data_IF_419431971320
#
_entry.id   IF_419431971320
#
_cell.length_a   1.000
_cell.length_b   1.000
_cell.length_c   1.000
_cell.angle_alpha   90.00
_cell.angle_beta   90.00
_cell.angle_gamma   90.00
#
_symmetry.space_group_name_H-M   'P 1'
#
loop_
_entity.id
_entity.type
_entity.pdbx_description
1 polymer ?
#
# COMPACT_ATOMS: atom_id res chain seq x y z
N UNK A 1 -20.68 25.11 12.82
CA UNK A 1 -20.87 24.01 11.96
C UNK A 1 -22.10 23.19 12.55
N UNK A 2 -23.54 22.76 11.59
CA UNK A 2 -24.03 21.92 11.50
C UNK A 2 -23.74 20.34 11.93
N UNK A 3 -24.86 19.93 12.95
CA UNK A 3 -24.31 18.29 12.38
C UNK A 3 -24.31 17.44 11.39
N UNK A 4 -25.03 17.98 10.02
CA UNK A 4 -25.23 18.23 8.98
C UNK A 4 -24.07 17.89 7.79
N UNK A 5 -23.03 19.12 8.40
CA UNK A 5 -21.67 19.78 7.48
C UNK A 5 -20.66 18.67 8.48
N UNK A 6 -20.62 18.26 9.49
CA UNK A 6 -19.79 17.25 9.89
C UNK A 6 -20.31 15.68 9.71
N UNK A 7 -21.41 15.24 9.44
CA UNK A 7 -21.71 14.07 8.69
C UNK A 7 -21.50 14.32 6.99
N UNK A 8 -21.68 15.42 6.71
CA UNK A 8 -20.87 15.90 4.99
C UNK A 8 -19.81 15.59 4.86
N UNK A 9 -18.96 16.19 5.96
CA UNK A 9 -17.57 16.19 6.19
C UNK A 9 -17.03 14.47 6.02
N UNK A 10 -17.60 13.83 7.33
CA UNK A 10 -16.97 12.26 7.51
C UNK A 10 -17.45 11.93 6.34
N UNK A 11 -18.61 11.87 6.07
CA UNK A 11 -19.32 11.29 4.37
C UNK A 11 -18.16 11.25 3.27
N UNK A 12 -17.98 12.84 2.80
CA UNK A 12 -16.80 12.76 1.99
C UNK A 12 -15.28 12.70 2.01
N UNK A 13 -15.21 12.25 3.60
CA UNK A 13 -13.66 12.19 3.80
C UNK A 13 -13.73 10.50 3.53
N UNK A 14 -14.95 9.85 3.70
CA UNK A 14 -14.67 8.58 3.05
C UNK A 14 -15.10 8.28 2.40
N UNK A 15 -16.22 8.73 1.33
CA UNK A 15 -16.64 8.16 -0.01
C UNK A 15 -16.05 8.64 -1.04
N UNK A 16 -14.66 9.57 -0.84
CA UNK A 16 -13.53 10.25 -1.74
C UNK A 16 -12.04 9.29 -1.78
N UNK A 17 -12.52 8.10 -0.83
CA UNK A 17 -11.36 7.21 -1.04
C UNK A 17 -12.02 6.00 -1.35
N UNK A 18 -10.96 5.54 -2.51
CA UNK A 18 -11.25 4.50 -3.47
C UNK A 18 -10.91 3.16 -2.72
N UNK A 19 -10.96 3.10 -0.98
CA UNK A 19 -10.62 1.75 -0.18
C UNK A 19 -11.90 1.09 -0.54
N UNK A 20 -13.14 1.60 -0.68
CA UNK A 20 -14.33 0.91 -0.71
C UNK A 20 -14.16 -0.36 -2.21
N UNK A 21 -13.18 0.53 -3.61
CA UNK A 21 -13.49 -0.75 -4.12
C UNK A 21 -11.74 -1.64 -4.43
N UNK A 22 -10.48 -0.80 -3.78
CA UNK A 22 -9.67 -1.77 -3.82
C UNK A 22 -9.24 -2.18 -2.07
N UNK A 23 -8.34 -3.21 -1.97
CA UNK A 23 -8.36 -3.28 -0.80
C UNK A 23 -7.57 -3.23 0.17
N UNK A 24 -6.81 -2.03 -0.50
CA UNK A 24 -5.60 -1.33 0.63
C UNK A 24 -5.42 0.58 0.65
N UNK A 25 -4.88 0.92 1.48
CA UNK A 25 -5.01 0.27 2.97
C UNK A 25 -6.18 0.41 4.07
N UNK A 26 -6.70 -0.80 4.13
CA UNK A 26 -7.60 -1.30 5.40
C UNK A 26 -7.08 -0.30 6.71
N UNK A 27 -8.21 0.29 7.04
CA UNK A 27 -8.04 1.20 8.52
C UNK A 27 -8.05 -0.60 9.64
N UNK A 28 -7.61 0.16 10.42
CA UNK A 28 -7.42 -0.47 11.63
C UNK A 28 -9.00 -1.24 12.35
N UNK A 29 -9.38 -2.60 11.89
CA UNK A 29 -11.12 -2.81 12.15
C UNK A 29 -10.85 -1.84 13.50
N UNK A 30 -10.07 -2.35 14.86
CA UNK A 30 -10.49 -1.83 16.11
C UNK A 30 -11.05 -0.19 16.36
N UNK A 31 -10.03 0.70 15.24
CA UNK A 31 -10.66 2.34 15.05
C UNK A 31 -11.49 2.52 14.40
N UNK A 32 -12.54 1.03 13.24
CA UNK A 32 -13.53 1.35 13.42
C UNK A 32 -14.41 0.92 13.75
N UNK A 33 -13.78 0.19 15.17
CA UNK A 33 -15.10 -0.63 15.99
C UNK A 33 -15.45 0.65 16.89
N UNK A 34 -14.42 1.15 17.18
CA UNK A 34 -14.44 1.96 18.31
C UNK A 34 -15.19 3.13 18.18
N UNK A 35 -15.10 4.00 16.94
CA UNK A 35 -15.73 5.17 16.81
C UNK A 35 -17.15 4.83 16.41
N UNK A 36 -17.82 3.18 15.97
CA UNK A 36 -19.30 2.88 15.78
C UNK A 36 -19.88 2.61 17.39
N UNK A 37 -19.07 2.33 18.46
CA UNK A 37 -18.95 2.21 19.69
C UNK A 37 -19.41 3.88 19.87
N UNK A 38 -18.66 4.33 19.93
CA UNK A 38 -18.94 5.78 20.30
C UNK A 38 -20.24 6.93 19.64
N UNK A 39 -20.54 6.18 18.52
CA UNK A 39 -21.74 6.89 17.77
C UNK A 39 -22.99 6.03 18.89
N UNK A 40 -22.82 4.89 19.04
CA UNK A 40 -24.01 3.98 19.29
C UNK A 40 -24.41 4.28 20.99
N UNK A 41 -23.36 4.81 21.68
CA UNK A 41 -23.04 5.21 23.20
C UNK A 41 -23.54 6.87 23.20
N UNK A 42 -23.49 7.47 22.03
CA UNK A 42 -23.67 8.94 22.03
C UNK A 42 -25.56 9.04 21.72
N UNK A 43 -26.01 8.15 21.18
CA UNK A 43 -27.13 7.61 20.56
C UNK A 43 -27.96 6.91 21.96
N UNK A 44 -27.45 6.22 22.52
CA UNK A 44 -28.57 5.33 23.62
C UNK A 44 -28.57 6.15 24.95
N UNK A 45 -27.78 6.96 24.99
CA UNK A 45 -27.67 7.57 27.09
C UNK A 45 -27.85 9.10 26.72
N UNK A 46 -28.66 9.16 28.01
CA UNK A 46 -29.28 10.96 27.83
C UNK A 46 -27.79 11.48 28.84
N UNK A 47 -27.95 12.65 28.66
CA UNK A 47 -27.54 13.59 30.21
C UNK A 47 -26.19 13.44 29.87
N UNK A 48 -25.35 13.27 31.32
CA UNK A 48 -24.38 13.42 31.30
C UNK A 48 -23.19 11.69 31.06
N UNK A 49 -23.99 10.82 31.33
CA UNK A 49 -23.24 9.66 30.53
C UNK A 49 -23.36 9.68 29.31
N UNK A 50 -23.57 10.31 28.35
CA UNK A 50 -23.07 10.86 26.51
C UNK A 50 -21.64 11.15 26.59
N UNK A 51 -20.94 11.70 27.65
CA UNK A 51 -19.82 11.98 27.36
C UNK A 51 -18.60 11.57 27.16
N UNK A 52 -19.14 9.58 27.63
CA UNK A 52 -18.44 8.29 27.25
C UNK A 52 -18.17 8.11 26.06
N UNK A 53 -18.95 8.74 25.14
CA UNK A 53 -18.73 8.15 23.47
C UNK A 53 -17.69 9.19 23.46
N UNK A 54 -17.11 10.49 23.80
CA UNK A 54 -16.09 11.11 23.72
C UNK A 54 -14.97 9.84 24.24
N UNK A 55 -14.75 9.68 24.86
CA UNK A 55 -13.11 8.53 25.57
C UNK A 55 -13.65 7.45 24.35
N UNK A 56 -14.56 6.83 23.63
CA UNK A 56 -14.42 5.93 22.84
C UNK A 56 -13.97 6.21 21.73
N UNK A 57 -14.61 7.56 20.88
CA UNK A 57 -13.93 8.26 19.90
C UNK A 57 -12.20 8.79 20.26
N UNK A 58 -12.04 9.24 21.31
CA UNK A 58 -11.09 9.39 21.62
C UNK A 58 -9.80 8.43 21.01
N UNK A 59 -10.33 7.07 22.07
CA UNK A 59 -9.62 5.87 21.84
C UNK A 59 -9.24 5.04 20.36
N UNK A 60 -10.63 5.44 19.62
CA UNK A 60 -10.40 5.20 17.96
C UNK A 60 -9.46 5.86 17.22
N UNK A 61 -9.56 7.84 17.66
CA UNK A 61 -8.32 8.28 16.88
C UNK A 61 -6.59 7.80 17.30
N UNK A 62 -6.60 7.66 18.72
CA UNK A 62 -5.53 6.83 19.37
C UNK A 62 -5.27 5.89 18.71
N UNK A 63 -6.27 4.90 18.52
CA UNK A 63 -5.58 3.40 17.82
C UNK A 63 -5.45 4.12 15.94
N UNK A 64 -5.80 4.78 15.80
CA UNK A 64 -5.59 4.72 13.93
C UNK A 64 -4.58 6.02 13.74
N UNK A 65 -4.17 6.65 14.52
CA UNK A 65 -3.17 7.83 14.55
C UNK A 65 -2.04 6.51 14.75
N UNK A 66 -1.91 5.66 15.96
CA UNK A 66 -0.44 5.09 15.93
C UNK A 66 -0.69 3.86 15.33
N UNK A 67 -1.59 3.27 13.88
CA UNK A 67 -1.56 2.47 13.48
C UNK A 67 -0.30 2.42 12.60
N UNK A 68 0.43 1.22 12.35
CA UNK A 68 1.20 1.12 11.39
C UNK A 68 1.19 1.44 9.85
N UNK A 69 1.86 2.32 9.79
CA UNK A 69 1.97 3.54 8.47
C UNK A 69 3.06 2.46 7.10
N UNK A 70 2.69 2.41 6.12
CA UNK A 70 3.13 1.53 4.91
C UNK A 70 4.62 2.32 4.86
N UNK A 71 5.77 1.86 4.41
CA UNK A 71 6.64 2.13 3.75
C UNK A 71 7.16 2.22 2.75
N UNK A 72 6.57 0.85 2.06
CA UNK A 72 6.41 1.17 0.42
C UNK A 72 4.96 0.85 0.08
N UNK A 73 4.90 1.21 -1.34
CA UNK A 73 3.54 1.07 -2.03
C UNK A 73 3.70 0.70 -3.51
N UNK A 74 3.41 0.09 -4.24
CA UNK A 74 2.97 -0.08 -5.82
C UNK A 74 2.24 -0.92 -5.95
N UNK A 75 1.60 -0.20 -7.29
CA UNK A 75 0.18 -0.78 -8.29
C UNK A 75 0.63 -1.92 -9.14
N UNK A 76 -0.47 -2.84 -9.83
CA UNK A 76 -0.13 -4.85 -9.95
C UNK A 76 0.81 -4.11 -11.20
N UNK A 77 0.80 -3.14 -11.78
CA UNK A 77 1.09 -3.08 -13.17
C UNK A 77 2.78 -2.39 -13.00
N UNK A 78 3.03 -1.87 -11.78
CA UNK A 78 4.55 -1.39 -11.78
C UNK A 78 4.59 -0.01 -12.39
N UNK A 79 3.33 0.50 -12.57
CA UNK A 79 3.48 2.21 -12.96
C UNK A 79 3.99 2.83 -11.76
N UNK A 80 3.80 2.88 -10.63
CA UNK A 80 4.03 3.80 -9.60
C UNK A 80 4.61 2.79 -8.31
N UNK A 81 6.05 3.11 -8.00
CA UNK A 81 6.57 2.86 -7.26
C UNK A 81 6.83 3.59 -5.86
N UNK A 82 6.06 3.77 -4.90
CA UNK A 82 6.46 4.63 -3.79
C UNK A 82 7.23 3.99 -2.77
N UNK A 83 8.16 4.42 -2.39
CA UNK A 83 9.13 3.96 -1.11
C UNK A 83 9.63 5.31 -0.45
N UNK A 84 9.92 5.20 1.20
CA UNK A 84 9.58 6.11 2.10
C UNK A 84 11.41 5.75 2.51
N UNK A 85 12.08 6.11 2.27
CA UNK A 85 13.79 6.19 2.86
C UNK A 85 13.56 6.29 4.51
N UNK A 86 14.99 5.80 4.91
CA UNK A 86 14.83 6.34 6.41
C UNK A 86 14.79 7.13 7.34
N UNK A 87 15.04 8.51 6.42
CA UNK A 87 15.12 10.08 6.95
C UNK A 87 13.37 10.52 6.87
N UNK A 88 12.54 9.55 5.89
CA UNK A 88 10.81 9.43 6.14
C UNK A 88 10.58 10.29 4.32
N UNK A 89 11.58 10.28 4.51
CA UNK A 89 11.07 11.36 2.45
C UNK A 89 10.49 9.92 1.12
N UNK A 90 9.83 10.52 1.13
CA UNK A 90 8.93 10.03 -0.59
C UNK A 90 9.77 10.02 -1.31
N UNK A 91 10.23 8.51 -2.24
CA UNK A 91 10.57 8.97 -3.48
C UNK A 91 9.62 8.11 -4.23
N UNK A 92 9.64 8.06 -5.67
CA UNK A 92 8.86 7.94 -6.59
C UNK A 92 10.06 6.46 -7.89
N UNK A 93 9.62 5.95 -8.02
CA UNK A 93 10.41 4.92 -9.32
C UNK A 93 8.61 5.18 -10.06
N UNK A 94 8.71 5.76 -11.43
CA UNK A 94 7.92 5.61 -12.03
C UNK A 94 7.99 4.91 -13.11
N UNK A 95 7.04 4.07 -14.02
CA UNK A 95 6.77 3.07 -15.02
C UNK A 95 7.13 3.80 -16.19
N UNK A 96 7.46 2.94 -17.18
CA UNK A 96 7.70 3.82 -18.70
C UNK A 96 6.04 3.39 -19.01
N UNK A 97 5.40 4.63 -18.56
CA UNK A 97 3.80 4.75 -18.82
C UNK A 97 3.23 6.43 -18.87
N UNK A 98 2.71 6.82 -19.98
CA UNK A 98 1.39 8.43 -19.38
C UNK A 98 0.51 7.91 -18.24
N UNK A 99 -0.01 7.25 -18.05
CA UNK A 99 -0.64 7.08 -16.73
C UNK A 99 -0.30 7.66 -15.64
N UNK A 100 -1.39 9.47 -15.17
CA UNK A 100 -0.54 9.68 -13.71
C UNK A 100 -2.19 9.02 -13.08
N UNK A 101 -3.14 8.22 -13.26
CA UNK A 101 -4.02 7.87 -12.61
C UNK A 101 -3.75 7.04 -11.22
N UNK A 102 -2.60 5.71 -11.83
CA UNK A 102 -2.16 5.06 -11.07
C UNK A 102 -1.20 5.78 -9.48
N UNK A 103 -0.22 6.62 -10.06
CA UNK A 103 0.60 7.21 -9.33
C UNK A 103 -0.24 8.22 -8.61
N UNK A 104 -1.36 9.09 -8.41
CA UNK A 104 -2.05 10.15 -8.21
C UNK A 104 -2.77 8.85 -7.19
N UNK A 105 -3.58 8.40 -7.47
CA UNK A 105 -4.10 7.46 -6.54
C UNK A 105 -3.43 6.30 -5.51
N UNK A 106 -2.94 6.36 -6.01
CA UNK A 106 -1.39 5.50 -4.87
C UNK A 106 -0.77 6.45 -3.79
N UNK A 107 -0.40 7.66 -4.37
CA UNK A 107 0.47 8.64 -3.56
C UNK A 107 -1.01 8.96 -2.53
N UNK A 108 -2.10 9.42 -2.98
CA UNK A 108 -3.81 10.04 -1.99
C UNK A 108 -3.57 9.11 -1.19
N UNK A 109 -3.52 7.73 -1.63
CA UNK A 109 -3.94 6.65 -0.17
C UNK A 109 -2.68 6.58 0.81
N UNK A 110 -1.33 6.99 0.35
CA UNK A 110 -0.49 7.11 1.34
C UNK A 110 -0.09 8.50 1.80
N UNK A 111 -1.25 9.70 1.32
CA UNK A 111 -1.31 10.87 2.34
C UNK A 111 -0.78 11.87 1.58
N UNK A 112 0.12 11.67 0.55
CA UNK A 112 0.72 12.81 -0.52
C UNK A 112 -0.04 13.41 -1.05
N UNK A 113 0.02 14.75 -1.06
CA UNK A 113 -0.54 15.59 -1.51
C UNK A 113 -0.40 15.41 -3.57
N UNK A 114 -0.85 15.90 -4.35
CA UNK A 114 -0.73 15.66 -5.66
C UNK A 114 0.10 16.48 -6.23
N UNK A 115 0.03 17.85 -5.98
CA UNK A 115 1.24 18.90 -6.14
C UNK A 115 2.66 18.04 -5.75
N UNK A 116 2.33 17.50 -4.38
CA UNK A 116 3.91 17.25 -3.73
C UNK A 116 4.43 15.80 -4.51
N UNK A 117 3.36 15.01 -4.93
CA UNK A 117 3.52 13.51 -5.79
C UNK A 117 4.66 14.07 -7.17
N UNK A 118 4.33 15.04 -7.74
CA UNK A 118 4.77 15.81 -8.98
C UNK A 118 6.12 15.68 -8.89
N UNK A 119 6.85 16.19 -8.09
CA UNK A 119 7.85 16.87 -6.97
C UNK A 119 8.80 16.22 -6.37
N UNK A 120 8.28 14.62 -5.88
CA UNK A 120 8.82 13.69 -5.71
C UNK A 120 10.61 12.93 -6.50
N UNK A 121 11.72 13.09 -6.27
CA UNK A 121 12.44 12.60 -6.69
C UNK A 121 12.65 11.21 -7.17
N UNK A 122 13.11 10.73 -8.24
CA UNK A 122 13.76 9.06 -8.34
C UNK A 122 14.55 8.81 -7.18
N UNK A 123 14.16 7.43 -7.13
CA UNK A 123 15.49 7.43 -5.89
C UNK A 123 17.29 7.05 -6.35
N UNK A 124 18.06 7.52 -5.73
CA UNK A 124 19.60 7.49 -5.68
C UNK A 124 20.20 6.98 -6.73
N UNK A 125 19.88 5.35 -6.64
CA UNK A 125 20.27 4.23 -7.18
C UNK A 125 19.35 3.91 -7.97
N UNK A 126 18.49 4.64 -8.75
CA UNK A 126 17.23 4.23 -10.14
C UNK A 126 18.71 4.13 -11.24
N UNK A 127 18.52 3.10 -11.95
CA UNK A 127 18.98 2.72 -13.39
C UNK A 127 18.35 2.46 -14.10
N UNK A 128 18.32 2.06 -15.60
CA UNK A 128 17.36 1.54 -16.72
C UNK A 128 17.13 0.46 -15.96
N UNK A 129 18.20 -0.35 -15.41
CA UNK A 129 17.81 -2.18 -15.25
C UNK A 129 17.32 -2.15 -13.85
N UNK A 130 17.63 -1.41 -12.91
CA UNK A 130 16.95 -1.25 -11.44
C UNK A 130 16.97 -0.39 -10.73
N UNK A 131 16.24 -0.68 -9.42
CA UNK A 131 16.23 0.82 -8.88
C UNK A 131 16.47 0.35 -7.21
N UNK A 132 16.86 0.68 -6.31
CA UNK A 132 17.16 0.19 -4.97
C UNK A 132 16.73 1.12 -3.89
N UNK A 133 16.07 0.69 -2.82
CA UNK A 133 16.23 1.43 -1.44
C UNK A 133 16.93 0.80 -0.55
N UNK A 134 17.07 1.45 0.63
CA UNK A 134 17.66 1.21 1.70
C UNK A 134 16.42 0.96 3.00
N UNK A 135 15.97 0.29 3.49
CA UNK A 135 15.02 0.05 4.17
C UNK A 135 15.39 -0.44 5.55
N UNK A 136 16.14 0.20 6.31
CA UNK A 136 16.66 -0.20 7.61
C UNK A 136 18.05 -1.30 7.38
N UNK A 137 17.69 -2.77 7.85
CA UNK A 137 18.41 -4.32 7.80
C UNK A 137 17.99 -4.96 6.30
N UNK A 138 17.34 -4.34 5.66
CA UNK A 138 16.23 -4.89 4.42
C UNK A 138 16.44 -4.00 3.15
N UNK A 139 16.41 -4.78 2.29
CA UNK A 139 16.65 -3.46 1.13
C UNK A 139 14.94 -4.15 -0.11
N UNK A 140 14.93 -2.78 -0.64
CA UNK A 140 13.95 -3.43 -1.93
C UNK A 140 14.22 -2.61 -3.36
N UNK A 141 14.04 -3.49 -4.10
CA UNK A 141 14.55 -3.67 -5.14
C UNK A 141 13.48 -4.15 -6.34
N UNK A 142 13.55 -2.66 -7.40
CA UNK A 142 12.83 -3.02 -7.86
C UNK A 142 13.44 -3.00 -9.97
N UNK A 143 13.20 -4.71 -10.05
CA UNK A 143 14.10 -5.37 -11.37
C UNK A 143 13.06 -4.22 -12.94
N UNK A 144 13.52 -3.78 -13.64
CA UNK A 144 13.05 -3.09 -14.93
C UNK A 144 13.77 -3.76 -15.69
N UNK A 145 14.88 -4.29 -15.99
CA UNK A 145 15.36 -5.17 -17.25
C UNK A 145 15.62 -6.73 -16.72
N UNK A 146 15.69 -7.50 -17.57
CA UNK A 146 16.31 -8.68 -17.26
C UNK A 146 17.84 -8.54 -16.69
N UNK A 147 18.67 -7.53 -17.29
CA UNK A 147 20.34 -7.17 -16.47
C UNK A 147 20.10 -6.79 -15.48
N UNK A 148 18.94 -6.32 -14.79
CA UNK A 148 18.93 -6.24 -13.11
C UNK A 148 18.78 -7.49 -12.52
N UNK A 149 18.39 -8.34 -12.81
CA UNK A 149 18.47 -9.67 -12.13
C UNK A 149 19.94 -10.24 -11.56
N UNK A 150 20.91 -9.70 -11.97
CA UNK A 150 22.36 -9.85 -12.24
C UNK A 150 22.62 -9.45 -10.65
N UNK A 151 22.15 -8.13 -9.98
CA UNK A 151 22.40 -7.78 -8.48
C UNK A 151 21.61 -8.70 -7.91
N UNK A 152 22.40 -9.80 -6.62
CA UNK A 152 21.40 -10.00 -5.39
C UNK A 152 22.22 -9.30 -4.47
N UNK A 153 20.96 -9.14 -3.77
CA UNK A 153 20.78 -8.28 -2.29
C UNK A 153 20.57 -9.17 -1.79
N UNK A 154 21.06 -9.80 -0.24
CA UNK A 154 20.48 -10.59 0.17
C UNK A 154 19.13 -9.95 1.29
N UNK A 155 18.17 -11.15 1.81
CA UNK A 155 16.91 -10.99 2.53
C UNK A 155 16.55 -9.40 1.56
N UNK A 156 16.84 -8.80 0.47
CA UNK A 156 15.58 -7.83 -0.26
C UNK A 156 14.76 -8.50 -0.70
N UNK A 157 13.48 -7.24 -0.41
CA UNK A 157 12.38 -7.88 -1.40
C UNK A 157 12.45 -7.20 -2.45
N UNK A 158 12.29 -8.43 -3.62
CA UNK A 158 12.63 -8.29 -4.87
C UNK A 158 11.33 -8.01 -5.60
N UNK A 159 11.10 -7.11 -6.70
CA UNK A 159 10.06 -6.57 -6.97
C UNK A 159 9.76 -6.48 -8.31
N UNK A 160 9.53 -7.16 -9.37
CA UNK A 160 9.68 -7.24 -10.83
C UNK A 160 8.63 -7.24 -11.87
N UNK A 161 8.12 -6.88 -13.19
CA UNK A 161 7.05 -7.09 -13.67
C UNK A 161 7.57 -8.53 -15.36
N UNK A 162 9.02 -8.52 -14.75
CA UNK A 162 9.03 -9.39 -15.91
C UNK A 162 9.53 -11.04 -15.51
N UNK A 163 9.52 -12.15 -16.02
CA UNK A 163 10.06 -13.15 -15.69
C UNK A 163 10.94 -13.33 -14.92
N UNK A 164 11.58 -13.84 -13.26
CA UNK A 164 12.50 -14.00 -12.73
C UNK A 164 13.36 -15.25 -13.59
N UNK A 165 14.40 -15.47 -13.40
CA UNK A 165 15.44 -16.64 -13.94
C UNK A 165 15.11 -17.44 -12.78
N UNK A 166 15.00 -18.69 -13.09
CA UNK A 166 14.65 -19.83 -12.46
C UNK A 166 15.64 -20.16 -11.35
N UNK A 167 16.60 -19.52 -11.42
CA UNK A 167 17.68 -20.00 -10.20
C UNK A 167 17.75 -18.65 -8.81
N UNK A 168 17.22 -17.73 -9.51
CA UNK A 168 17.56 -16.16 -9.01
C UNK A 168 17.23 -16.73 -7.42
N UNK A 169 15.75 -17.20 -7.03
CA UNK A 169 15.45 -17.42 -5.90
C UNK A 169 16.17 -18.18 -5.01
N UNK A 170 16.98 -19.43 -5.15
CA UNK A 170 17.93 -19.87 -4.90
C UNK A 170 19.25 -19.25 -4.64
N UNK A 171 19.44 -18.49 -5.52
CA UNK A 171 20.82 -18.23 -5.66
C UNK A 171 21.06 -16.89 -4.82
N UNK A 172 20.06 -15.87 -4.82
CA UNK A 172 20.47 -14.17 -4.21
C UNK A 172 19.42 -14.53 -2.68
N UNK A 173 19.01 -15.82 -2.60
CA UNK A 173 18.04 -15.85 -1.38
C UNK A 173 17.18 -14.09 -1.15
N UNK A 174 16.03 -13.95 -1.83
CA UNK A 174 15.73 -12.84 -1.27
C UNK A 174 14.58 -12.95 0.06
N UNK A 175 14.52 -12.16 0.47
CA UNK A 175 13.06 -12.52 1.57
C UNK A 175 12.02 -12.40 1.40
N UNK A 176 11.55 -11.81 -0.13
CA UNK A 176 10.40 -12.02 -0.90
C UNK A 176 10.69 -11.74 -2.18
N UNK A 177 10.37 -12.68 -3.60
CA UNK A 177 10.23 -12.09 -4.56
C UNK A 177 8.84 -12.72 -5.47
N UNK A 178 8.65 -11.07 -6.08
CA UNK A 178 7.24 -10.61 -6.46
C UNK A 178 7.61 -10.61 -8.44
N UNK A 179 6.69 -11.43 -8.20
CA UNK A 179 7.07 -12.12 -9.66
C UNK A 179 5.65 -11.17 -10.67
N UNK A 180 6.12 -11.22 -12.14
CA UNK A 180 5.20 -11.22 -12.40
C UNK A 180 3.45 -11.67 -12.50
N UNK A 181 3.78 -12.92 -12.23
CA UNK A 181 2.74 -13.84 -12.31
C UNK A 181 1.98 -13.48 -10.81
N UNK A 182 2.92 -13.20 -9.85
CA UNK A 182 2.14 -12.67 -8.28
C UNK A 182 1.39 -11.21 -8.65
N UNK A 183 1.80 -10.33 -9.39
CA UNK A 183 1.20 -8.99 -9.68
C UNK A 183 0.38 -9.10 -10.54
N UNK A 184 0.11 -10.08 -11.41
CA UNK A 184 -1.08 -10.68 -12.41
C UNK A 184 -1.88 -11.10 -11.24
N UNK A 185 -1.83 -12.26 -10.08
CA UNK A 185 -2.73 -12.74 -9.42
C UNK A 185 -3.10 -11.94 -8.31
N UNK A 186 -1.76 -11.17 -7.72
CA UNK A 186 -2.57 -10.27 -6.28
C UNK A 186 -2.42 -9.16 -6.35
N UNK A 187 -2.17 -8.36 -7.55
CA UNK A 187 -2.12 -6.92 -7.90
C UNK A 187 -0.82 -6.50 -6.99
N UNK A 188 -1.48 -5.14 -7.03
CA UNK A 188 -0.20 -3.93 -5.98
C UNK A 188 -0.22 -4.42 -4.75
N UNK A 189 1.07 -4.16 -3.73
CA UNK A 189 1.12 -4.05 -2.70
C UNK A 189 1.45 -2.92 -1.61
N UNK A 190 0.93 -3.23 -0.53
CA UNK A 190 1.59 -2.13 0.56
C UNK A 190 2.79 -3.02 1.77
N UNK A 191 3.99 -2.31 1.35
CA UNK A 191 4.96 -2.92 2.47
C UNK A 191 4.76 -1.98 3.36
N UNK A 192 4.74 -2.97 5.26
CA UNK A 192 4.53 -2.15 6.06
C UNK A 192 6.15 -2.55 6.96
N UNK A 193 6.71 -1.72 8.15
CA UNK A 193 7.22 -2.32 8.70
C UNK A 193 6.70 -3.21 9.86
N UNK A 194 7.71 -4.67 10.30
CA UNK A 194 7.36 -5.55 11.38
C UNK A 194 8.29 -5.72 12.51
N UNK A 195 8.98 -5.23 12.33
CA UNK A 195 10.04 -4.92 14.02
C UNK A 195 11.26 -5.19 12.74
N UNK A 196 12.41 -6.63 12.46
CA UNK A 196 13.61 -6.75 11.54
C UNK A 196 12.86 -6.71 9.92
N UNK A 197 11.06 -7.64 9.92
CA UNK A 197 10.77 -8.01 9.01
C UNK A 197 9.49 -7.03 8.06
N UNK A 198 9.93 -7.39 7.18
CA UNK A 198 8.71 -6.39 6.49
C UNK A 198 7.80 -7.68 5.80
N UNK A 199 6.25 -6.47 6.45
CA UNK A 199 4.94 -7.70 6.53
C UNK A 199 3.99 -6.39 4.94
N UNK A 200 4.21 -7.61 3.71
CA UNK A 200 3.36 -7.42 2.55
C UNK A 200 2.26 -7.86 2.75
N UNK A 201 1.56 -6.49 2.35
CA UNK A 201 -0.50 -6.77 1.93
C UNK A 201 -0.70 -6.74 0.92
N UNK A 202 -0.85 -7.47 0.14
CA UNK A 202 -1.85 -7.08 -1.33
C UNK A 202 -2.55 -7.26 -1.73
N UNK A 203 -2.67 -6.43 -2.98
CA UNK A 203 -4.63 -6.10 -2.96
C UNK A 203 -5.53 -7.12 -3.38
N UNK A 204 -5.20 -8.41 -3.50
CA UNK A 204 -6.01 -9.69 -3.51
C UNK A 204 -5.11 -10.64 -2.81
N UNK A 205 -5.98 -10.70 -1.83
CA UNK A 205 -5.07 -11.66 -0.51
C UNK A 205 -5.40 -13.02 -0.77
N UNK A 206 -4.75 -14.02 -0.75
CA UNK A 206 -5.24 -15.29 -1.18
C UNK A 206 -6.09 -16.04 -0.14
N UNK A 207 -7.43 -16.58 -0.64
CA UNK A 207 -8.21 -17.18 0.06
C UNK A 207 -10.05 -16.39 -0.34
N UNK A 208 -9.73 -15.30 -0.80
CA UNK A 208 -10.66 -13.97 -0.91
C UNK A 208 -11.11 -13.73 -2.26
N UNK A 209 -12.43 -14.25 -3.12
CA UNK A 209 -13.04 -13.96 -4.21
C UNK A 209 -14.20 -13.14 -4.01
N UNK A 210 -13.49 -12.04 -4.91
CA UNK A 210 -14.96 -10.83 -4.50
C UNK A 210 -15.41 -11.06 -6.22
N UNK A 211 -16.62 -10.97 -6.38
CA UNK A 211 -17.53 -11.25 -7.28
C UNK A 211 -16.96 -10.24 -8.59
N UNK A 212 -16.49 -9.00 -8.48
CA UNK A 212 -15.44 -8.43 -9.34
C UNK A 212 -14.71 -8.49 -9.46
N UNK A 213 -13.70 -9.37 -8.93
CA UNK A 213 -12.04 -9.79 -8.98
C UNK A 213 -12.52 -9.91 -10.60
N UNK A 214 -11.52 -9.56 -11.57
CA UNK A 214 -11.17 -9.86 -12.93
C UNK A 214 -10.81 -11.60 -12.97
N UNK A 215 -11.36 -11.91 -13.64
CA UNK A 215 -11.03 -13.31 -13.36
C UNK A 215 -9.61 -13.87 -14.46
N UNK A 216 -8.38 -14.15 -13.45
CA UNK A 216 -7.35 -14.59 -14.36
C UNK A 216 -7.51 -14.83 -15.65
N UNK A 217 -7.52 -14.01 -16.39
CA UNK A 217 -7.01 -14.42 -18.11
C UNK A 217 -6.33 -15.81 -18.06
N UNK A 218 -7.26 -16.76 -18.50
CA UNK A 218 -6.76 -17.76 -19.22
C UNK A 218 -5.48 -18.10 -19.54
N UNK A 219 -3.97 -18.47 -19.27
CA UNK A 219 -3.54 -18.45 -20.37
C UNK A 219 -3.70 -18.35 -21.41
N UNK A 220 -2.71 -17.70 -22.58
CA UNK A 220 -2.32 -17.76 -24.02
C UNK A 220 -1.37 -19.33 -23.61
N UNK A 221 -1.87 -20.28 -23.65
CA UNK A 221 -1.06 -21.62 -23.78
C UNK A 221 -1.90 -22.19 -24.80
N UNK A 222 -2.06 -21.85 -25.81
CA UNK A 222 -2.59 -21.96 -27.47
C UNK A 222 -1.99 -20.93 -28.27
N UNK A 223 -0.59 -21.11 -28.21
CA UNK A 223 -0.39 -20.74 -30.20
C UNK A 223 0.92 -21.57 -30.16
#
# INVERSE_FOLDING_TARGET
ASALELVAVIGQTFGSRGEAVQALPQPPAAAFVLCVVALLWACLWRGGLRWGAVLFFAAGIAVYVNAPRPVAAFDGELRAMFVQDEHGVWTLAAGSGRSTYARDHLGAMLGIAPPAIERLAPPQTCSEAQCSWALGRSALLLVRSGVGFAVCVPSAVVVSGLASPPDYASHCRPSALISSNDLTRQGGAFIYPNGPQLRLVRAQPHGIRRAWTPAASPDESQE
#
